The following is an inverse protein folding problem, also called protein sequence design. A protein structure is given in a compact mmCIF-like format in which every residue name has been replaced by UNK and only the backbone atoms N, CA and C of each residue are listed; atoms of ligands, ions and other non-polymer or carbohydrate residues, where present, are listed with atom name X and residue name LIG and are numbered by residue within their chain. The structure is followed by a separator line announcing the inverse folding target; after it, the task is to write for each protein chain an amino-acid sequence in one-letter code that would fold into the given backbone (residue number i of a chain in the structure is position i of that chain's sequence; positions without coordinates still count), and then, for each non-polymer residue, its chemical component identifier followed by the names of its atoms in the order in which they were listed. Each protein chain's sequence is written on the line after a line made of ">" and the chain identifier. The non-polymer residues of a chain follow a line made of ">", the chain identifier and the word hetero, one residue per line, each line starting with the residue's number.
data_IF_391515311758
#
_entry.id   IF_391515311758
#
_cell.length_a   1.000
_cell.length_b   1.000
_cell.length_c   1.000
_cell.angle_alpha   90.00
_cell.angle_beta   90.00
_cell.angle_gamma   90.00
#
_symmetry.space_group_name_H-M   'P 1'
#
loop_
_entity.id
_entity.type
_entity.pdbx_description
1 polymer ?
#
# COMPACT_ATOMS: atom_id res chain seq x y z
N UNK A 1 12.56 -1.00 4.38
CA UNK A 1 13.31 -1.32 3.21
C UNK A 1 12.94 -0.28 2.13
N UNK A 2 13.65 -0.76 0.61
CA UNK A 2 13.22 0.09 -0.12
C UNK A 2 11.92 -0.15 -0.88
N UNK A 3 10.97 0.70 -1.28
CA UNK A 3 9.53 0.01 -1.70
C UNK A 3 9.16 1.04 -2.90
N UNK A 4 9.61 0.67 -4.30
CA UNK A 4 9.41 2.22 -5.02
C UNK A 4 7.96 1.60 -5.59
N UNK A 5 7.75 2.38 -6.25
CA UNK A 5 6.21 2.75 -6.96
C UNK A 5 5.57 3.64 -6.83
N UNK A 6 4.93 4.17 -5.68
CA UNK A 6 4.48 5.63 -5.39
C UNK A 6 5.33 6.80 -5.36
N UNK A 7 6.53 6.49 -4.71
CA UNK A 7 7.55 7.33 -5.58
C UNK A 7 8.86 6.24 -5.26
N UNK A 8 9.97 6.73 -6.27
CA UNK A 8 10.99 6.36 -6.51
C UNK A 8 12.38 5.64 -5.00
N UNK A 9 11.98 6.51 -4.10
CA UNK A 9 13.12 6.19 -2.83
C UNK A 9 11.74 5.85 -1.87
N UNK A 10 10.53 5.53 -1.78
CA UNK A 10 10.03 5.91 -0.82
C UNK A 10 9.87 4.28 -0.22
N UNK A 11 9.80 3.92 1.29
CA UNK A 11 10.21 3.42 2.21
C UNK A 11 9.19 2.45 3.37
N UNK A 12 8.98 1.60 3.31
CA UNK A 12 8.25 0.68 4.23
C UNK A 12 9.20 -0.19 5.42
N UNK A 13 8.70 0.44 7.02
CA UNK A 13 9.57 0.02 8.02
C UNK A 13 8.17 -0.91 8.64
N UNK A 14 8.96 -2.73 8.66
CA UNK A 14 7.93 -3.42 9.28
C UNK A 14 8.94 -3.67 10.68
N UNK A 15 8.02 -4.32 11.34
CA UNK A 15 8.42 -5.30 12.65
C UNK A 15 7.53 -6.34 12.61
N UNK A 16 7.49 -6.55 14.24
CA UNK A 16 6.83 -7.91 14.58
C UNK A 16 4.80 -7.95 14.54
N UNK A 17 4.42 -6.74 14.68
CA UNK A 17 3.10 -6.85 15.43
C UNK A 17 2.43 -5.30 14.38
N UNK A 18 3.94 -4.41 14.01
CA UNK A 18 3.50 -2.71 13.05
C UNK A 18 4.44 -2.74 11.76
N UNK A 19 3.81 -1.99 11.12
CA UNK A 19 4.02 -1.78 9.87
C UNK A 19 3.56 0.20 9.25
N UNK A 20 5.13 0.61 9.01
CA UNK A 20 4.52 1.47 8.84
C UNK A 20 4.34 1.53 7.50
N UNK A 21 3.62 2.32 6.70
CA UNK A 21 3.30 1.76 4.66
C UNK A 21 3.72 2.75 4.33
N UNK A 22 3.92 4.10 5.00
CA UNK A 22 3.78 5.30 4.30
C UNK A 22 2.56 5.11 3.34
N UNK A 23 2.29 5.90 1.94
CA UNK A 23 1.62 5.79 0.59
C UNK A 23 1.38 4.74 0.20
N UNK A 24 2.52 3.35 0.33
CA UNK A 24 2.46 2.54 -0.62
C UNK A 24 1.17 1.72 -0.74
N UNK A 25 0.64 1.48 0.63
CA UNK A 25 -0.73 0.83 0.85
C UNK A 25 -1.01 1.47 2.04
N UNK A 26 -2.73 1.97 1.85
CA UNK A 26 -2.89 2.82 2.73
C UNK A 26 -4.57 2.14 2.91
N UNK A 27 -5.42 1.72 4.27
CA UNK A 27 -5.96 1.42 4.91
C UNK A 27 -7.58 1.76 4.30
N UNK A 28 -7.61 2.94 4.28
CA UNK A 28 -8.62 3.89 3.16
C UNK A 28 -8.38 4.82 3.13
N UNK A 29 -8.58 5.53 1.77
CA UNK A 29 -8.58 6.79 1.14
C UNK A 29 -9.77 6.99 0.24
N UNK A 30 -9.98 8.28 -0.43
CA UNK A 30 -11.37 8.46 -1.37
C UNK A 30 -11.55 7.73 -2.39
N UNK A 31 -10.15 6.56 -3.28
CA UNK A 31 -10.37 5.78 -3.96
C UNK A 31 -10.94 4.51 -3.51
N UNK A 32 -10.30 3.58 -2.46
CA UNK A 32 -11.32 2.75 -1.78
C UNK A 32 -11.30 2.69 0.07
N UNK A 33 -11.71 1.70 0.14
CA UNK A 33 -12.04 1.02 1.45
C UNK A 33 -11.26 0.25 1.82
N UNK A 34 -10.98 0.01 2.95
CA UNK A 34 -9.97 -1.45 3.17
C UNK A 34 -9.10 -2.42 2.44
N UNK A 35 -7.95 -1.58 1.90
CA UNK A 35 -6.60 -1.45 1.21
C UNK A 35 -6.60 -0.74 -0.07
N UNK A 36 -6.74 0.66 -0.11
CA UNK A 36 -6.36 1.25 -1.00
C UNK A 36 -4.60 1.20 -1.47
N UNK A 37 -4.12 1.39 -2.39
CA UNK A 37 -2.74 1.89 -2.59
C UNK A 37 -2.37 3.14 -3.28
N UNK A 38 -0.75 3.01 -3.33
CA UNK A 38 -0.38 4.95 -3.22
C UNK A 38 -0.57 5.15 -5.05
N UNK A 39 -0.73 6.41 -5.11
CA UNK A 39 -0.25 6.86 -6.50
C UNK A 39 0.36 6.47 -6.75
N UNK A 40 0.34 6.04 -8.97
CA UNK A 40 1.31 5.90 -9.56
C UNK A 40 1.36 6.94 -10.94
N UNK A 41 0.17 7.51 -11.24
CA UNK A 41 -0.11 8.55 -11.84
C UNK A 41 1.02 10.14 -11.77
N UNK A 42 1.89 10.07 -10.80
CA UNK A 42 2.57 11.46 -10.92
C UNK A 42 3.94 11.09 -11.05
N UNK A 43 4.61 12.00 -11.52
CA UNK A 43 6.00 11.71 -11.78
C UNK A 43 6.85 11.07 -10.70
N UNK A 44 7.72 10.03 -11.47
CA UNK A 44 8.52 9.72 -10.41
C UNK A 44 7.59 7.94 -9.90
N UNK A 45 6.03 7.92 -10.00
CA UNK A 45 5.54 6.55 -10.29
C UNK A 45 5.36 5.77 -10.87
N UNK A 46 5.47 4.28 -10.80
CA UNK A 46 5.45 3.39 -11.17
C UNK A 46 4.85 2.26 -10.58
N UNK A 47 3.95 1.71 -11.85
CA UNK A 47 3.16 0.36 -11.20
C UNK A 47 3.49 -0.87 -10.87
N UNK A 48 4.05 -1.09 -11.94
CA UNK A 48 4.86 -2.08 -12.10
C UNK A 48 5.84 -2.01 -10.76
N UNK A 49 6.56 -1.25 -9.89
CA UNK A 49 6.95 -1.21 -8.93
C UNK A 49 6.54 -1.33 -7.88
N UNK A 50 4.93 -0.48 -7.73
CA UNK A 50 4.51 -0.74 -6.69
C UNK A 50 3.25 -2.26 -6.00
N UNK A 51 3.08 -2.82 -7.48
CA UNK A 51 2.99 -4.32 -7.46
C UNK A 51 4.00 -4.87 -6.83
N UNK A 52 5.14 -5.21 -6.92
CA UNK A 52 6.45 -5.72 -6.76
C UNK A 52 6.66 -5.29 -5.02
N UNK A 53 6.55 -3.97 -5.05
CA UNK A 53 7.31 -3.90 -3.50
C UNK A 53 5.99 -4.09 -2.43
N UNK A 54 4.39 -4.57 -3.24
CA UNK A 54 3.61 -4.86 -2.54
C UNK A 54 3.22 -6.19 -2.12
N UNK A 55 3.70 -6.93 -3.41
CA UNK A 55 4.22 -8.49 -2.81
C UNK A 55 5.29 -8.71 -2.03
N UNK A 56 6.47 -8.13 -2.06
CA UNK A 56 7.23 -8.60 -1.08
C UNK A 56 7.08 -7.66 0.02
N UNK A 57 5.97 -7.13 0.80
CA UNK A 57 5.54 -6.49 1.75
C UNK A 57 4.67 -7.89 2.13
N UNK A 58 3.88 -8.58 1.37
CA UNK A 58 2.90 -9.53 1.66
C UNK A 58 3.69 -10.96 2.10
N UNK A 59 5.19 -11.26 0.87
CA UNK A 59 5.70 -12.38 1.56
C UNK A 59 6.72 -12.13 2.72
N UNK A 60 7.09 -10.75 3.18
CA UNK A 60 7.64 -10.54 4.47
C UNK A 60 6.81 -10.41 5.45
N UNK A 61 5.64 -10.38 5.42
CA UNK A 61 4.16 -10.10 6.79
C UNK A 61 4.93 -11.12 7.51
N UNK A 62 4.61 -10.82 8.74
CA UNK A 62 4.58 -11.78 9.76
C UNK A 62 3.46 -12.31 10.34
N UNK A 63 2.74 -13.51 10.92
CA UNK A 63 1.40 -13.96 11.30
C UNK A 63 0.99 -13.06 12.27
N UNK A 64 1.10 -12.06 12.98
CA UNK A 64 0.93 -11.39 14.43
C UNK A 64 1.32 -9.77 13.91
N UNK A 65 1.39 -9.73 12.25
CA UNK A 65 1.09 -8.42 11.88
C UNK A 65 -0.44 -7.17 12.31
N UNK A 66 -0.75 -6.82 13.44
CA UNK A 66 -2.08 -6.54 13.80
C UNK A 66 -2.11 -4.55 13.32
N UNK A 67 -0.72 -3.76 13.50
CA UNK A 67 -1.50 -2.41 13.30
C UNK A 67 -0.36 -1.92 11.86
N UNK A 68 -1.18 -1.14 11.03
CA UNK A 68 -0.72 -0.58 10.29
C UNK A 68 -1.05 1.34 10.58
N UNK A 69 0.39 1.92 10.01
CA UNK A 69 0.37 3.10 9.86
C UNK A 69 1.11 3.70 8.35
N UNK A 70 -0.56 3.58 7.88
CA UNK A 70 -0.12 4.50 6.43
C UNK A 70 0.33 6.10 6.64
N UNK A 71 0.59 6.51 5.70
CA UNK A 71 1.12 7.78 4.94
C UNK A 71 0.04 9.21 5.30
N UNK A 72 -1.28 8.59 4.81
CA UNK A 72 -2.70 9.65 4.97
C UNK A 72 -3.60 8.35 5.75
N UNK A 73 -4.66 9.26 5.80
CA UNK A 73 -6.18 8.10 6.64
C UNK A 73 -5.71 7.87 7.85
N UNK A 74 -6.67 7.36 8.59
CA UNK A 74 -6.62 6.53 10.23
C UNK A 74 -5.75 5.23 10.14
N UNK A 75 -5.04 5.17 11.23
CA UNK A 75 -3.96 4.04 11.50
C UNK A 75 -5.29 2.78 11.70
N UNK A 76 -4.97 1.65 11.13
CA UNK A 76 -5.26 0.49 11.50
C UNK A 76 -4.88 -0.67 11.98
N UNK A 77 -5.96 -1.20 12.84
CA UNK A 77 -5.93 -2.42 13.69
C UNK A 77 -6.22 -3.70 13.51
N UNK A 78 -6.03 -4.51 13.24
CA UNK A 78 -6.96 -6.05 12.96
C UNK A 78 -5.63 -7.02 11.92
N UNK A 79 -6.36 -6.92 11.10
CA UNK A 79 -5.91 -8.15 9.85
C UNK A 79 -5.22 -7.09 8.70
N UNK A 80 -3.91 -6.77 8.80
CA UNK A 80 -3.08 -6.37 8.14
C UNK A 80 -3.04 -7.19 7.08
N UNK A 81 -2.65 -8.40 6.61
CA UNK A 81 -2.40 -8.61 5.64
C UNK A 81 -2.88 -8.57 4.92
N UNK A 82 -4.69 -9.32 5.48
CA UNK A 82 -6.09 -8.59 4.42
C UNK A 82 -6.35 -7.19 3.57
N UNK A 83 -5.50 -6.50 4.46
CA UNK A 83 -5.50 -5.26 4.06
C UNK A 83 -4.45 -4.83 2.64
N UNK A 84 -3.51 -5.77 2.73
CA UNK A 84 -2.37 -5.49 2.01
C UNK A 84 -2.37 -6.00 0.73
N UNK A 85 -3.59 -7.36 0.93
CA UNK A 85 -3.58 -8.51 -0.13
C UNK A 85 -4.78 -7.67 -1.20
N UNK A 86 -5.71 -7.28 -0.30
CA UNK A 86 -6.80 -6.09 -1.23
C UNK A 86 -6.16 -5.02 -2.21
N UNK A 87 -5.13 -4.22 -1.60
CA UNK A 87 -4.30 -3.54 -2.07
C UNK A 87 -3.99 -3.70 -3.44
N UNK A 88 -3.05 -4.95 -3.17
CA UNK A 88 -2.17 -5.90 -4.37
C UNK A 88 -3.22 -5.82 -5.32
N UNK A 89 -4.18 -6.64 -5.38
CA UNK A 89 -5.40 -7.21 -6.13
C UNK A 89 -5.85 -5.63 -6.70
N UNK A 90 -6.36 -4.81 -6.23
CA UNK A 90 -6.69 -3.83 -6.82
C UNK A 90 -5.87 -2.56 -7.33
N UNK A 91 -4.25 -2.91 -7.15
CA UNK A 91 -3.07 -2.09 -8.15
C UNK A 91 -2.83 -3.13 -9.27
N UNK A 92 -3.41 -4.92 -9.43
CA UNK A 92 -2.38 -5.48 -10.71
C UNK A 92 -4.05 -5.41 -11.42
N UNK A 93 -5.32 -4.35 -11.51
CA UNK A 93 -6.21 -4.38 -11.79
C UNK A 93 -5.44 -3.32 -13.39
N UNK A 94 -4.46 -2.81 -12.85
CA UNK A 94 -4.24 -1.22 -13.57
C UNK A 94 -5.25 -0.72 -14.30
N UNK A 95 -6.18 -0.50 -13.35
CA UNK A 95 -7.76 0.57 -13.39
C UNK A 95 -7.03 1.70 -13.37
N UNK A 96 -7.18 2.95 -13.56
CA UNK A 96 -6.74 3.93 -12.58
C UNK A 96 -7.60 4.31 -11.56
N UNK A 97 -6.47 4.28 -10.23
CA UNK A 97 -7.45 4.87 -8.96
C UNK A 97 -7.70 5.93 -8.43
N UNK A 98 -7.69 6.53 -9.12
CA UNK A 98 -8.71 8.03 -8.92
C UNK A 98 -9.70 7.87 -10.13
N UNK A 99 -11.01 8.08 -10.43
CA UNK A 99 -11.65 8.40 -11.21
C UNK A 99 -11.51 9.72 -12.16
N UNK A 100 -10.73 10.06 -13.20
CA UNK A 100 -11.27 11.20 -13.95
C UNK A 100 -12.04 12.31 -13.37
N UNK A 101 -11.79 13.55 -13.05
CA UNK A 101 -12.83 14.49 -12.70
C UNK A 101 -13.74 14.30 -14.25
N UNK A 102 -15.07 14.41 -13.83
CA UNK A 102 -15.87 14.47 -15.02
C UNK A 102 -16.15 16.10 -15.09
#
# INVERSE_FOLDING_TARGET
>A
RVTPGHSTDHLVFLNHNSIFTGDIVVYSDQAFHRGSFGRTDLPGGSREDLISSIESILSNSPQDLRNMYPGHGPMFHGDVVEVISKALARAKKREPKYKPEG
#
